data_IF_641724457352
#
_entry.id   IF_641724457352
#
_cell.length_a   1.000
_cell.length_b   1.000
_cell.length_c   1.000
_cell.angle_alpha   90.00
_cell.angle_beta   90.00
_cell.angle_gamma   90.00
#
_symmetry.space_group_name_H-M   'P 1'
#
loop_
_entity.id
_entity.type
_entity.pdbx_description
1 polymer ?
#
# COMPACT_ATOMS: atom_id res chain seq x y z
N UNK A 1 -10.56 61.02 -11.81
CA UNK A 1 -10.22 61.79 -12.59
C UNK A 1 -8.75 61.06 -13.24
N UNK A 2 -8.47 61.03 -14.43
CA UNK A 2 -6.84 60.81 -15.02
C UNK A 2 -6.74 58.89 -15.33
N UNK A 3 -7.83 58.55 -16.32
CA UNK A 3 -6.73 57.35 -17.16
C UNK A 3 -5.49 57.65 -17.85
N UNK A 4 -4.29 56.80 -17.83
CA UNK A 4 -3.79 56.75 -18.98
C UNK A 4 -3.72 55.43 -19.54
N UNK A 5 -3.50 55.88 -20.74
CA UNK A 5 -3.45 54.13 -21.75
C UNK A 5 -2.29 54.21 -22.89
N UNK A 6 -1.63 53.27 -23.44
CA UNK A 6 -0.45 53.35 -23.91
C UNK A 6 0.29 53.39 -25.49
N UNK A 7 1.20 53.25 -25.79
CA UNK A 7 1.15 52.91 -26.99
C UNK A 7 1.96 51.55 -27.46
N UNK A 8 1.77 50.50 -27.93
CA UNK A 8 1.44 51.05 -29.67
C UNK A 8 2.89 50.16 -30.89
N UNK A 9 2.57 49.19 -31.16
CA UNK A 9 3.12 48.40 -32.17
C UNK A 9 4.44 48.11 -32.73
N UNK A 10 4.25 47.75 -33.51
CA UNK A 10 5.97 47.40 -34.56
C UNK A 10 6.89 46.31 -34.87
N UNK A 11 5.89 45.49 -35.62
CA UNK A 11 5.94 44.13 -36.91
C UNK A 11 7.15 44.70 -37.36
N UNK A 12 7.99 43.76 -37.26
CA UNK A 12 9.00 43.51 -38.50
C UNK A 12 9.69 41.92 -38.52
N UNK A 13 8.53 41.46 -39.75
CA UNK A 13 9.05 40.25 -40.49
C UNK A 13 10.17 40.43 -40.88
N UNK A 14 11.18 38.96 -40.92
CA UNK A 14 12.28 38.63 -41.91
C UNK A 14 12.19 37.75 -42.04
N UNK A 15 12.51 37.26 -43.21
CA UNK A 15 12.15 36.09 -44.35
C UNK A 15 13.98 35.48 -44.35
N UNK A 16 14.28 34.56 -43.98
CA UNK A 16 15.49 33.83 -44.29
C UNK A 16 15.43 32.40 -45.25
N UNK A 17 15.82 32.63 -46.59
CA UNK A 17 16.13 31.60 -47.00
C UNK A 17 16.81 30.00 -46.72
N UNK A 18 15.69 28.96 -47.18
CA UNK A 18 16.12 27.82 -47.24
C UNK A 18 18.03 27.73 -47.66
N UNK A 19 18.38 26.41 -47.38
CA UNK A 19 19.81 26.27 -48.23
C UNK A 19 19.26 24.61 -47.90
N UNK A 20 18.96 24.10 -49.15
CA UNK A 20 19.17 22.55 -48.81
C UNK A 20 21.03 21.72 -49.43
N UNK A 21 20.88 21.31 -48.09
CA UNK A 21 22.62 20.61 -48.50
C UNK A 21 22.03 19.07 -48.30
N UNK A 22 22.33 18.32 -49.13
CA UNK A 22 21.80 16.71 -49.73
C UNK A 22 22.47 15.95 -48.96
N UNK A 23 22.83 14.95 -47.60
CA UNK A 23 23.52 14.10 -47.15
C UNK A 23 22.51 12.84 -47.90
N UNK A 24 23.38 11.87 -48.41
CA UNK A 24 23.28 10.68 -48.22
C UNK A 24 23.63 9.58 -47.14
N UNK A 25 22.76 9.20 -46.63
CA UNK A 25 22.62 8.37 -45.97
C UNK A 25 22.91 6.65 -46.07
N UNK A 26 23.50 6.49 -45.50
CA UNK A 26 24.04 5.06 -45.96
C UNK A 26 23.52 4.22 -44.37
N UNK A 27 22.38 3.40 -45.34
CA UNK A 27 21.82 2.70 -44.16
C UNK A 27 22.25 1.66 -43.97
N UNK A 28 22.41 1.94 -42.36
CA UNK A 28 23.03 0.55 -41.52
C UNK A 28 21.34 0.32 -41.11
N UNK A 29 20.94 -1.33 -41.82
CA UNK A 29 19.55 -1.74 -41.12
C UNK A 29 20.01 -2.63 -39.52
N UNK A 30 19.63 -2.20 -38.50
CA UNK A 30 19.47 -2.64 -37.68
C UNK A 30 18.66 -3.96 -37.41
N UNK A 31 18.76 -4.84 -37.06
CA UNK A 31 17.22 -5.87 -36.74
C UNK A 31 16.14 -5.53 -35.85
N UNK A 32 15.11 -5.13 -36.04
CA UNK A 32 13.97 -4.71 -35.51
C UNK A 32 14.01 -5.90 -34.61
N UNK A 33 13.80 -5.42 -33.12
CA UNK A 33 13.45 -6.53 -32.53
C UNK A 33 11.82 -6.51 -32.35
N UNK A 34 11.63 -7.86 -32.52
CA UNK A 34 10.03 -8.06 -32.54
C UNK A 34 9.58 -8.62 -31.07
N UNK A 35 8.95 -7.63 -31.01
CA UNK A 35 8.13 -7.40 -29.63
C UNK A 35 7.23 -9.22 -30.01
N UNK A 36 7.07 -9.47 -28.84
CA UNK A 36 6.28 -10.54 -28.71
C UNK A 36 5.14 -10.41 -29.01
N UNK A 37 4.22 -10.78 -29.43
CA UNK A 37 2.96 -10.74 -29.60
C UNK A 37 2.41 -10.76 -28.37
N UNK A 38 0.66 -9.71 -28.10
CA UNK A 38 -0.22 -9.68 -26.54
C UNK A 38 -0.50 -11.14 -26.70
N UNK A 39 -0.08 -12.00 -25.64
CA UNK A 39 -1.26 -13.11 -25.78
C UNK A 39 -2.45 -12.15 -25.85
N UNK A 40 -3.13 -13.37 -27.17
CA UNK A 40 -4.83 -12.97 -27.18
C UNK A 40 -5.51 -13.55 -25.89
N UNK A 41 -6.32 -12.49 -25.15
CA UNK A 41 -7.19 -12.94 -24.09
C UNK A 41 -8.12 -13.91 -25.18
N UNK A 42 -8.30 -15.05 -24.73
CA UNK A 42 -9.23 -16.05 -25.51
C UNK A 42 -10.46 -15.80 -24.28
N UNK A 43 -11.26 -15.17 -25.23
CA UNK A 43 -12.68 -15.32 -24.24
C UNK A 43 -13.71 -16.55 -25.11
N UNK A 44 -13.17 -16.83 -23.90
CA UNK A 44 -14.39 -18.17 -23.82
C UNK A 44 -14.49 -18.65 -22.62
N UNK A 45 -15.72 -18.39 -22.08
CA UNK A 45 -16.52 -18.86 -20.82
C UNK A 45 -16.00 -20.43 -20.42
N UNK A 46 -14.64 -20.13 -19.72
CA UNK A 46 -14.73 -21.84 -18.97
C UNK A 46 -13.93 -21.14 -17.75
N UNK A 47 -15.58 -21.16 -16.47
CA UNK A 47 -14.71 -21.44 -15.42
C UNK A 47 -13.24 -21.19 -15.24
N UNK A 48 -12.17 -20.56 -14.97
CA UNK A 48 -10.85 -20.64 -14.58
C UNK A 48 -10.88 -21.44 -13.59
N UNK A 49 -10.14 -22.43 -12.63
CA UNK A 49 -10.38 -23.05 -11.94
C UNK A 49 -9.16 -22.24 -11.26
N UNK A 50 -9.67 -21.42 -9.89
CA UNK A 50 -9.06 -20.89 -9.02
C UNK A 50 -7.81 -21.62 -8.29
N UNK A 51 -6.42 -20.84 -8.05
CA UNK A 51 -5.47 -21.60 -7.63
C UNK A 51 -5.39 -22.91 -6.40
N UNK A 52 -6.76 -22.20 -5.87
CA UNK A 52 -6.58 -22.95 -4.34
C UNK A 52 -7.33 -24.05 -4.88
N UNK A 53 -8.18 -24.57 -6.15
CA UNK A 53 -9.29 -25.54 -6.51
C UNK A 53 -10.59 -25.14 -5.67
N UNK A 54 -10.85 -24.27 -4.79
CA UNK A 54 -12.25 -23.60 -4.38
C UNK A 54 -13.51 -23.28 -5.60
N UNK A 55 -14.92 -23.47 -4.68
CA UNK A 55 -15.40 -23.16 -5.42
C UNK A 55 -16.51 -22.84 -4.55
N UNK A 56 -16.85 -22.27 -3.43
CA UNK A 56 -17.48 -21.84 -2.69
C UNK A 56 -16.74 -21.44 -1.84
N UNK A 57 -17.45 -20.38 -0.74
CA UNK A 57 -16.77 -19.03 0.03
C UNK A 57 -16.40 -20.14 1.42
N UNK A 58 -15.04 -19.68 2.25
CA UNK A 58 -14.46 -19.88 3.17
C UNK A 58 -14.98 -19.55 4.08
N UNK A 59 -15.23 -20.39 5.19
CA UNK A 59 -15.28 -20.32 6.47
C UNK A 59 -14.19 -19.86 7.39
N UNK A 60 -14.61 -18.99 8.22
CA UNK A 60 -12.95 -18.24 9.14
C UNK A 60 -12.14 -19.65 9.34
N UNK A 61 -12.44 -20.79 9.72
CA UNK A 61 -11.43 -22.05 10.12
C UNK A 61 -11.20 -22.35 8.82
N UNK A 62 -11.71 -22.20 7.65
CA UNK A 62 -10.88 -23.05 6.33
C UNK A 62 -9.69 -21.64 5.81
N UNK A 63 -9.86 -20.41 6.51
CA UNK A 63 -9.17 -19.98 5.94
C UNK A 63 -7.89 -19.92 7.08
N UNK A 64 -8.28 -20.10 7.98
CA UNK A 64 -6.64 -20.83 9.03
C UNK A 64 -6.56 -21.60 8.54
N UNK A 65 -7.00 -22.73 8.20
CA UNK A 65 -6.60 -23.86 8.12
C UNK A 65 -5.68 -24.34 6.57
N UNK A 66 -6.30 -23.47 5.45
CA UNK A 66 -5.63 -22.91 3.78
C UNK A 66 -4.48 -22.41 4.22
N UNK A 67 -4.12 -21.46 5.33
CA UNK A 67 -3.15 -20.40 5.87
C UNK A 67 -2.08 -21.16 6.34
N UNK A 68 -2.02 -22.10 6.86
CA UNK A 68 -1.17 -23.14 7.38
C UNK A 68 -0.84 -24.44 6.57
N UNK A 69 -1.62 -24.47 5.89
CA UNK A 69 -1.46 -25.45 4.63
C UNK A 69 -0.08 -24.77 3.83
N UNK A 70 -0.89 -23.39 3.18
CA UNK A 70 0.40 -23.36 2.44
C UNK A 70 1.75 -22.71 3.17
N UNK A 71 1.90 -22.68 4.42
CA UNK A 71 2.94 -22.18 5.36
C UNK A 71 3.90 -23.88 5.54
N UNK A 72 3.01 -24.60 5.35
CA UNK A 72 3.81 -26.10 5.34
C UNK A 72 3.94 -26.77 4.43
N UNK A 73 3.56 -26.65 3.23
CA UNK A 73 3.70 -26.77 1.55
C UNK A 73 4.55 -26.10 1.55
N UNK A 74 5.15 -24.83 2.17
CA UNK A 74 6.02 -24.15 1.07
C UNK A 74 7.29 -23.02 2.33
N UNK A 75 7.17 -23.77 2.92
CA UNK A 75 8.07 -23.28 4.17
C UNK A 75 9.41 -22.35 4.20
N UNK A 76 9.97 -22.34 2.83
CA UNK A 76 10.98 -21.16 2.38
C UNK A 76 9.94 -20.25 1.66
N UNK A 77 9.32 -20.42 1.43
CA UNK A 77 8.38 -19.02 0.77
C UNK A 77 7.31 -18.39 1.43
N UNK A 78 6.56 -19.18 2.14
CA UNK A 78 5.35 -18.82 3.16
C UNK A 78 5.77 -19.18 4.11
N UNK A 79 5.47 -17.78 5.26
CA UNK A 79 5.40 -18.12 6.67
C UNK A 79 3.92 -17.31 7.17
N UNK A 80 2.79 -18.02 8.10
CA UNK A 80 1.81 -17.82 8.69
C UNK A 80 2.32 -17.40 9.79
N UNK A 81 1.64 -15.93 10.47
CA UNK A 81 1.80 -15.13 11.55
C UNK A 81 0.45 -14.67 12.12
N UNK A 82 0.33 -14.62 13.22
CA UNK A 82 -0.86 -13.67 14.17
C UNK A 82 0.01 -11.92 14.11
N UNK A 83 -1.19 -11.32 14.13
CA UNK A 83 -1.01 -10.08 14.76
C UNK A 83 -1.74 -9.66 16.04
N UNK A 84 -1.05 -9.19 16.49
CA UNK A 84 -0.89 -8.64 18.25
C UNK A 84 -2.41 -8.45 19.41
N UNK A 85 -3.14 -8.16 18.50
CA UNK A 85 -4.08 -8.02 19.43
C UNK A 85 -5.67 -8.75 19.00
N UNK A 86 -6.25 -9.53 19.96
CA UNK A 86 -7.40 -10.19 19.56
C UNK A 86 -8.60 -9.10 19.86
N UNK A 87 -9.41 -9.95 19.18
CA UNK A 87 -10.76 -8.67 18.37
C UNK A 87 -11.55 -8.83 19.78
N UNK A 88 -12.36 -7.91 19.63
CA UNK A 88 -13.64 -8.32 21.02
C UNK A 88 -14.15 -9.41 21.21
N UNK A 89 -14.41 -10.31 20.54
CA UNK A 89 -15.29 -11.73 20.61
C UNK A 89 -13.93 -12.71 20.80
N UNK A 90 -12.72 -12.06 20.79
CA UNK A 90 -11.72 -12.93 21.52
C UNK A 90 -10.24 -13.39 19.97
N UNK A 91 -11.28 -13.63 19.02
CA UNK A 91 -10.71 -13.97 17.29
C UNK A 91 -9.22 -13.56 17.82
N UNK A 92 -8.11 -14.54 16.82
CA UNK A 92 -6.54 -14.04 16.46
C UNK A 92 -6.71 -13.44 15.08
N UNK A 93 -6.21 -12.27 14.46
CA UNK A 93 -6.44 -12.28 13.09
C UNK A 93 -4.93 -12.58 12.32
N UNK A 94 -4.90 -13.47 11.63
CA UNK A 94 -3.68 -14.04 10.77
C UNK A 94 -3.60 -13.90 9.52
N UNK A 95 -2.52 -13.86 9.19
CA UNK A 95 -1.45 -13.23 7.95
C UNK A 95 -0.77 -14.04 7.43
N UNK A 96 0.02 -13.77 6.31
CA UNK A 96 0.95 -14.98 5.59
C UNK A 96 2.07 -13.43 5.02
N UNK A 97 3.56 -14.36 5.54
CA UNK A 97 4.20 -13.38 4.74
C UNK A 97 4.72 -14.38 3.46
N UNK A 98 4.85 -13.39 2.12
CA UNK A 98 4.96 -14.45 0.82
C UNK A 98 6.54 -13.74 0.23
N UNK A 99 7.56 -14.66 -0.21
CA UNK A 99 8.97 -13.83 -0.40
C UNK A 99 9.80 -15.02 -0.40
N UNK A 100 10.79 -14.99 -1.39
CA UNK A 100 11.76 -16.15 -1.40
C UNK A 100 12.90 -16.16 -0.40
N UNK A 101 13.18 -17.00 0.66
CA UNK A 101 13.83 -16.86 1.86
C UNK A 101 12.72 -16.28 2.63
N UNK A 102 12.08 -16.54 2.96
CA UNK A 102 10.76 -15.73 4.26
C UNK A 102 11.44 -15.69 5.60
N UNK A 103 12.07 -17.03 6.21
CA UNK A 103 12.36 -16.67 7.23
C UNK A 103 13.76 -15.84 7.57
N UNK A 104 14.00 -14.78 6.53
CA UNK A 104 14.98 -13.93 6.45
C UNK A 104 15.11 -12.37 6.77
N UNK A 105 15.25 -11.87 7.71
CA UNK A 105 14.72 -10.31 7.56
C UNK A 105 16.18 -9.51 6.85
N UNK A 106 15.49 -9.96 5.34
CA UNK A 106 16.46 -9.05 4.34
C UNK A 106 16.05 -7.78 3.73
N UNK A 107 15.34 -6.47 4.90
CA UNK A 107 15.00 -5.50 4.10
C UNK A 107 14.37 -5.88 2.62
N UNK A 108 13.63 -6.19 2.51
CA UNK A 108 13.46 -6.08 0.92
C UNK A 108 11.63 -5.07 1.22
N UNK A 109 11.75 -4.49 -0.06
CA UNK A 109 10.38 -3.31 -0.03
C UNK A 109 9.07 -4.39 0.23
N UNK A 110 7.98 -4.01 0.80
CA UNK A 110 6.29 -4.60 1.19
C UNK A 110 5.59 -4.01 0.31
N UNK A 111 5.13 -5.39 0.14
CA UNK A 111 3.61 -4.72 -0.80
C UNK A 111 2.33 -5.42 0.55
N UNK A 112 1.83 -4.68 1.05
CA UNK A 112 0.83 -5.59 1.78
C UNK A 112 -0.43 -5.25 1.10
N UNK A 113 -1.23 -6.19 1.70
CA UNK A 113 -2.36 -6.20 0.76
C UNK A 113 -3.43 -7.27 1.60
N UNK A 114 -4.50 -6.26 1.81
CA UNK A 114 -5.24 -6.84 3.37
C UNK A 114 -7.48 -6.72 3.04
N UNK A 115 -7.50 -7.88 3.53
CA UNK A 115 -9.48 -7.98 3.25
C UNK A 115 -10.14 -8.16 4.51
N UNK A 116 -11.63 -7.55 4.12
CA UNK A 116 -12.30 -7.69 4.93
C UNK A 116 -12.45 -7.02 6.13
N UNK A 117 -12.09 -5.70 5.37
CA UNK A 117 -12.32 -4.48 6.26
C UNK A 117 -13.57 -4.51 6.85
N UNK A 118 -14.66 -4.63 5.49
CA UNK A 118 -16.23 -5.06 6.19
C UNK A 118 -16.44 -6.46 6.15
N UNK A 119 -17.16 -7.04 7.30
CA UNK A 119 -16.85 -8.40 7.73
C UNK A 119 -17.93 -8.90 6.50
N UNK A 120 -18.50 -8.23 6.00
CA UNK A 120 -20.07 -8.46 5.14
C UNK A 120 -19.22 -8.51 3.39
N UNK A 121 -17.75 -7.95 3.17
CA UNK A 121 -17.63 -8.21 1.83
C UNK A 121 -16.57 -9.49 1.39
N UNK A 122 -17.33 -10.50 1.66
CA UNK A 122 -16.41 -11.76 1.52
C UNK A 122 -16.08 -12.22 0.21
N UNK A 123 -16.11 -11.79 -0.64
CA UNK A 123 -15.18 -12.02 -1.90
C UNK A 123 -13.44 -11.12 -1.90
N UNK A 124 -13.99 -10.32 -1.30
CA UNK A 124 -12.56 -9.05 -1.20
C UNK A 124 -11.24 -10.52 0.00
N UNK A 125 -12.00 -11.21 0.75
CA UNK A 125 -11.15 -11.95 2.05
C UNK A 125 -10.91 -13.07 0.70
N UNK A 126 -12.17 -13.61 -0.10
CA UNK A 126 -10.93 -14.62 -1.16
C UNK A 126 -10.04 -14.43 -2.24
N UNK A 127 -10.18 -13.06 -2.80
CA UNK A 127 -10.08 -12.63 -3.83
C UNK A 127 -8.28 -12.20 -3.34
N UNK A 128 -8.56 -12.07 -1.78
CA UNK A 128 -6.53 -11.82 -1.00
C UNK A 128 -6.10 -13.01 -0.87
N UNK A 129 -6.85 -14.16 -0.47
CA UNK A 129 -6.50 -15.66 -0.58
C UNK A 129 -6.18 -16.15 -1.97
N UNK A 130 -7.16 -16.38 -2.80
CA UNK A 130 -6.86 -16.53 -3.94
C UNK A 130 -5.46 -16.05 -4.82
N UNK A 131 -5.00 -15.01 -4.23
CA UNK A 131 -4.07 -14.44 -4.67
C UNK A 131 -2.52 -14.85 -3.88
N UNK A 132 -2.99 -15.23 -2.54
CA UNK A 132 -1.71 -15.84 -1.77
C UNK A 132 -1.37 -17.30 -2.51
N UNK A 133 -2.34 -18.16 -2.24
CA UNK A 133 -2.16 -19.63 -3.28
C UNK A 133 -1.39 -19.18 -4.56
N UNK A 134 -1.80 -18.44 -5.59
CA UNK A 134 -1.09 -17.99 -6.69
C UNK A 134 0.32 -17.55 -6.57
N UNK A 135 0.65 -16.96 -5.74
CA UNK A 135 1.83 -16.52 -5.43
C UNK A 135 3.53 -17.94 -5.19
N UNK A 136 2.39 -18.59 -3.86
CA UNK A 136 2.80 -19.53 -3.57
C UNK A 136 3.25 -20.75 -4.20
N UNK A 137 2.04 -21.09 -4.93
CA UNK A 137 2.45 -22.10 -6.07
C UNK A 137 3.40 -21.37 -7.50
N UNK A 138 3.50 -20.13 -7.38
CA UNK A 138 4.36 -19.34 -8.76
C UNK A 138 5.38 -18.99 -8.21
N UNK A 139 6.16 -19.30 -7.02
CA UNK A 139 7.47 -18.48 -6.58
C UNK A 139 8.69 -19.14 -7.30
N UNK A 140 8.62 -20.34 -8.02
CA UNK A 140 9.83 -20.54 -8.54
C UNK A 140 9.63 -20.45 -10.09
N UNK A 141 8.78 -19.97 -10.07
CA UNK A 141 8.54 -19.45 -11.86
C UNK A 141 8.17 -18.39 -12.23
N UNK A 142 8.51 -17.87 -13.43
CA UNK A 142 8.62 -17.25 -14.63
C UNK A 142 8.66 -15.33 -13.44
N UNK A 143 7.70 -14.78 -13.66
CA UNK A 143 7.71 -13.20 -13.07
C UNK A 143 7.80 -13.03 -11.79
N UNK A 144 6.76 -13.88 -11.12
CA UNK A 144 6.66 -14.46 -9.41
C UNK A 144 7.54 -14.55 -9.03
N UNK A 145 8.59 -15.60 -9.78
CA UNK A 145 10.20 -15.78 -8.86
C UNK A 145 10.87 -14.31 -9.00
N UNK A 146 11.00 -13.60 -9.86
CA UNK A 146 11.60 -12.55 -9.61
C UNK A 146 11.05 -11.73 -8.88
N UNK A 147 9.42 -11.48 -8.95
CA UNK A 147 8.83 -10.28 -7.86
C UNK A 147 9.02 -11.22 -6.29
N UNK A 148 9.31 -12.02 -6.27
CA UNK A 148 8.98 -12.77 -4.41
C UNK A 148 10.98 -12.41 -4.28
N UNK A 149 11.76 -12.53 -5.55
CA UNK A 149 13.43 -12.37 -5.06
C UNK A 149 13.25 -10.87 -4.56
N UNK A 150 12.94 -10.49 -5.09
CA UNK A 150 13.10 -8.66 -4.40
C UNK A 150 12.10 -7.83 -3.90
N UNK A 151 10.96 -8.50 -3.41
CA UNK A 151 10.01 -8.00 -2.92
C UNK A 151 9.11 -8.96 -1.52
N UNK A 152 8.36 -8.57 -0.86
CA UNK A 152 8.21 -9.42 0.63
C UNK A 152 6.41 -8.66 0.64
N UNK A 153 5.57 -9.83 0.09
CA UNK A 153 4.26 -10.15 0.20
C UNK A 153 3.74 -10.20 1.54
N UNK A 154 2.80 -9.23 2.04
CA UNK A 154 1.71 -9.75 3.01
C UNK A 154 0.45 -9.83 3.28
N UNK A 155 -0.09 -10.67 3.55
CA UNK A 155 -1.13 -10.56 2.89
C UNK A 155 -2.12 -11.48 4.11
N UNK A 156 -3.28 -10.68 4.25
CA UNK A 156 -4.06 -10.70 5.44
C UNK A 156 -5.50 -10.97 5.13
N UNK A 157 -6.22 -11.68 4.87
CA UNK A 157 -7.34 -12.70 4.68
C UNK A 157 -8.52 -11.42 5.00
N UNK A 158 -8.75 -11.53 5.77
CA UNK A 158 -9.43 -11.14 6.82
C UNK A 158 -9.13 -10.28 8.13
N UNK A 159 -9.39 -8.65 8.13
CA UNK A 159 -8.72 -8.06 9.48
C UNK A 159 -10.58 -7.92 10.38
N UNK A 160 -11.02 -8.45 10.17
CA UNK A 160 -12.13 -7.98 10.64
C UNK A 160 -13.41 -9.26 10.64
N UNK A 161 -12.27 -10.39 11.27
CA UNK A 161 -12.76 -11.77 11.51
C UNK A 161 -14.29 -11.60 12.40
N UNK A 162 -14.44 -10.66 13.26
CA UNK A 162 -15.91 -10.84 14.14
C UNK A 162 -16.63 -10.38 12.85
N UNK A 163 -16.83 -9.38 12.70
CA UNK A 163 -17.70 -8.85 11.15
C UNK A 163 -18.05 -10.11 10.43
N UNK A 164 -17.02 -10.71 9.76
CA UNK A 164 -16.53 -11.89 8.67
C UNK A 164 -17.59 -13.15 9.29
N UNK A 165 -17.37 -13.40 10.19
CA UNK A 165 -18.55 -15.10 10.94
C UNK A 165 -19.61 -14.27 11.56
N UNK A 166 -19.95 -13.23 11.46
CA UNK A 166 -21.45 -12.46 11.66
C UNK A 166 -22.31 -11.68 10.80
N UNK A 167 -21.62 -12.07 8.86
CA UNK A 167 -21.81 -11.33 8.07
C UNK A 167 -22.35 -10.21 8.51
N UNK A 168 -21.51 -9.02 8.98
CA UNK A 168 -22.15 -7.63 9.09
C UNK A 168 -20.81 -6.76 9.04
N UNK A 169 -21.44 -5.88 8.33
CA UNK A 169 -20.16 -4.63 8.10
C UNK A 169 -19.23 -4.40 8.98
N UNK A 170 -19.93 -3.80 10.09
CA UNK A 170 -18.91 -3.52 11.54
C UNK A 170 -18.38 -4.74 12.46
N UNK A 171 -17.88 -3.96 13.24
CA UNK A 171 -16.47 -4.92 14.00
C UNK A 171 -18.08 -5.30 14.87
N UNK A 172 -17.92 -6.37 15.84
CA UNK A 172 -18.93 -6.90 17.39
C UNK A 172 -18.89 -5.54 18.02
N UNK A 173 -18.29 -4.26 17.52
CA UNK A 173 -18.77 -3.29 18.60
C UNK A 173 -19.34 -1.90 18.02
N UNK A 174 -19.96 -2.68 16.14
CA UNK A 174 -20.86 -1.88 15.95
C UNK A 174 -19.99 -0.58 15.41
N UNK A 175 -18.92 -0.56 14.95
CA UNK A 175 -17.87 0.23 14.51
C UNK A 175 -17.70 -0.04 13.17
N UNK A 176 -17.56 0.92 12.10
CA UNK A 176 -16.95 0.86 11.35
C UNK A 176 -15.01 0.46 11.19
N UNK A 177 -14.94 -0.49 10.52
CA UNK A 177 -12.99 -0.37 10.97
C UNK A 177 -12.41 0.82 9.99
N UNK A 178 -13.51 0.94 9.11
CA UNK A 178 -12.81 1.84 8.06
C UNK A 178 -12.93 3.01 7.96
N UNK A 179 -13.43 3.74 9.14
CA UNK A 179 -13.85 4.80 9.71
C UNK A 179 -12.97 5.04 10.93
N UNK A 180 -12.50 4.24 11.43
CA UNK A 180 -11.86 4.05 12.38
C UNK A 180 -10.15 4.57 12.76
N UNK A 181 -9.48 4.67 11.91
CA UNK A 181 -7.95 5.23 11.96
C UNK A 181 -7.60 6.61 12.19
N UNK A 182 -6.78 7.13 13.22
CA UNK A 182 -6.96 8.05 13.59
C UNK A 182 -6.16 9.64 12.46
N UNK A 183 -5.49 9.55 11.57
CA UNK A 183 -5.78 10.53 10.58
C UNK A 183 -6.68 10.80 9.94
N UNK A 184 -7.32 12.29 9.89
CA UNK A 184 -8.47 12.68 9.74
C UNK A 184 -9.63 11.92 10.65
N UNK A 185 -9.44 11.51 11.88
CA UNK A 185 -10.49 10.78 12.19
C UNK A 185 -11.17 11.94 13.35
N UNK A 186 -13.16 11.84 13.13
CA UNK A 186 -13.35 12.72 14.15
C UNK A 186 -14.51 11.70 14.35
N UNK A 187 -15.52 12.12 15.58
CA UNK A 187 -16.52 11.47 15.63
C UNK A 187 -17.48 10.99 14.87
N UNK A 188 -18.06 10.14 14.61
CA UNK A 188 -19.48 10.20 13.88
C UNK A 188 -20.88 10.62 14.24
N UNK A 189 -21.88 10.66 13.82
CA UNK A 189 -23.17 11.40 14.85
C UNK A 189 -23.34 9.70 15.22
N UNK A 190 -23.58 8.57 14.72
CA UNK A 190 -24.20 7.14 14.70
C UNK A 190 -23.60 6.35 15.94
N UNK A 191 -22.02 6.57 16.04
CA UNK A 191 -20.60 5.81 16.47
C UNK A 191 -20.03 5.12 15.58
N UNK A 192 -20.51 5.13 14.50
CA UNK A 192 -19.79 4.23 13.88
C UNK A 192 -18.48 4.59 13.43
N UNK A 193 -17.74 5.16 13.72
CA UNK A 193 -16.44 5.97 13.39
C UNK A 193 -15.84 5.48 15.29
N UNK A 194 -16.01 4.83 16.13
CA UNK A 194 -15.85 4.57 17.56
C UNK A 194 -16.05 5.78 18.67
N UNK A 195 -15.29 5.06 19.42
CA UNK A 195 -15.12 5.82 20.94
C UNK A 195 -14.36 6.98 21.02
N UNK A 196 -12.92 7.01 20.12
CA UNK A 196 -11.37 6.95 19.68
C UNK A 196 -10.98 6.85 18.53
N UNK A 197 -9.31 7.41 17.94
CA UNK A 197 -9.29 6.73 16.69
C UNK A 197 -8.66 5.83 17.35
N UNK A 198 -8.33 4.55 16.68
CA UNK A 198 -8.19 3.27 17.03
C UNK A 198 -8.55 2.51 18.73
N UNK A 199 -9.79 2.60 18.46
CA UNK A 199 -10.47 2.38 19.29
C UNK A 199 -10.45 0.57 19.31
N UNK A 200 -10.86 -0.17 18.33
CA UNK A 200 -10.79 -1.36 17.49
C UNK A 200 -9.65 -1.67 17.46
N UNK A 201 -9.74 -2.79 18.30
CA UNK A 201 -8.44 -3.98 18.09
C UNK A 201 -7.98 -4.62 16.70
N UNK A 202 -8.94 -4.39 15.51
CA UNK A 202 -8.92 -4.73 14.22
C UNK A 202 -7.90 -4.01 13.45
N UNK A 203 -8.74 -2.30 13.82
CA UNK A 203 -7.43 -1.05 13.27
C UNK A 203 -6.85 -1.21 13.87
N UNK A 204 -5.81 -1.36 15.65
CA UNK A 204 -4.49 -1.28 15.83
C UNK A 204 -4.10 -2.63 15.71
N UNK A 205 -4.48 -3.92 14.96
CA UNK A 205 -3.89 -4.43 13.97
C UNK A 205 -3.49 -4.21 13.08
N UNK A 206 -4.42 -3.56 11.95
CA UNK A 206 -3.45 -3.09 11.21
C UNK A 206 -2.56 -1.81 11.38
N UNK A 207 -3.02 -0.97 12.00
CA UNK A 207 -1.87 -0.06 12.03
C UNK A 207 -0.47 -0.26 13.43
N UNK A 208 -0.67 -1.98 13.58
CA UNK A 208 0.80 -2.22 14.21
C UNK A 208 1.41 -3.33 12.81
N UNK A 209 0.65 -3.79 11.83
CA UNK A 209 1.15 -4.51 10.95
C UNK A 209 2.28 -3.66 9.76
N UNK A 210 1.04 -2.03 9.04
CA UNK A 210 2.03 -1.34 8.53
C UNK A 210 2.91 -0.45 9.11
N UNK A 211 3.00 -0.22 10.88
CA UNK A 211 4.11 0.78 11.40
C UNK A 211 5.12 -0.59 11.67
N UNK A 212 5.07 -1.98 11.13
CA UNK A 212 6.41 -2.50 11.62
C UNK A 212 7.12 -3.30 10.24
N UNK A 213 6.54 -3.21 8.75
CA UNK A 213 6.53 -3.64 7.82
C UNK A 213 7.21 -2.91 6.99
N UNK A 214 6.88 -1.29 7.07
CA UNK A 214 7.52 -0.37 6.42
C UNK A 214 6.74 -0.30 4.53
N UNK A 215 5.31 -1.03 4.30
CA UNK A 215 4.85 -0.96 3.21
C UNK A 215 5.21 -0.01 2.17
N UNK A 216 5.39 -0.50 1.06
CA UNK A 216 5.92 0.52 -0.04
C UNK A 216 4.77 0.69 -0.83
N UNK A 217 4.21 -0.09 -0.89
CA UNK A 217 2.34 -0.25 -1.19
C UNK A 217 1.46 -1.13 -0.18
N UNK A 218 0.41 -0.23 -0.19
CA UNK A 218 -0.37 -0.29 1.11
C UNK A 218 -1.76 -0.71 -0.24
N UNK A 219 -2.71 -1.87 -0.05
CA UNK A 219 -3.74 -1.85 -0.86
C UNK A 219 -4.61 -2.42 0.46
N UNK A 220 -5.98 -2.45 -0.25
CA UNK A 220 -7.00 -2.83 0.98
C UNK A 220 -8.10 -3.32 -0.36
N UNK A 221 -9.07 -4.70 -0.29
CA UNK A 221 -9.92 -5.00 -1.24
C UNK A 221 -10.93 -5.14 -0.18
N UNK A 222 -12.33 -4.51 -1.32
CA UNK A 222 -13.39 -3.83 -0.93
C UNK A 222 -14.48 -4.31 -2.04
N UNK A 223 -15.55 -4.48 -1.86
CA UNK A 223 -17.04 -4.57 -2.44
C UNK A 223 -18.23 -4.05 -1.94
N UNK A 224 -18.83 -3.54 -2.86
CA UNK A 224 -18.77 -3.50 -4.60
C UNK A 224 -19.29 -2.45 -5.62
N UNK A 225 -18.49 -2.01 -6.07
CA UNK A 225 -18.27 -0.81 -7.05
C UNK A 225 -17.27 -0.89 -7.95
N UNK A 226 -16.69 -0.84 -8.85
CA UNK A 226 -16.12 -0.85 -10.13
C UNK A 226 -14.70 0.48 -10.14
N UNK A 227 -14.25 0.41 -8.70
CA UNK A 227 -13.40 1.59 -8.97
C UNK A 227 -12.06 1.33 -7.60
N UNK A 228 -10.72 1.75 -8.25
CA UNK A 228 -9.55 1.89 -7.88
C UNK A 228 -9.61 3.15 -6.95
N UNK A 229 -9.56 3.40 -5.61
CA UNK A 229 -9.52 4.27 -5.06
C UNK A 229 -8.13 4.57 -4.25
N UNK A 230 -7.76 6.30 -3.93
CA UNK A 230 -6.42 6.54 -3.38
C UNK A 230 -6.66 7.82 -2.53
N UNK A 231 -5.84 8.10 -1.61
CA UNK A 231 -5.78 9.27 -0.73
C UNK A 231 -6.06 10.96 -2.12
N UNK A 232 -6.34 11.75 -1.66
CA UNK A 232 -7.18 12.26 -0.34
C UNK A 232 -8.61 11.46 0.01
N UNK A 233 -8.95 11.43 1.27
CA UNK A 233 -10.29 11.47 1.48
C UNK A 233 -11.38 12.40 1.23
N UNK A 234 -10.63 14.00 1.29
CA UNK A 234 -11.59 15.08 1.94
C UNK A 234 -10.67 16.13 0.69
N UNK A 235 -11.84 16.60 -0.21
CA UNK A 235 -11.35 18.08 -0.71
C UNK A 235 -10.68 19.18 -0.55
N UNK A 236 -11.01 19.31 0.94
CA UNK A 236 -9.86 20.13 1.52
C UNK A 236 -8.24 19.85 1.66
N UNK A 237 -7.95 18.75 1.67
CA UNK A 237 -6.80 18.08 1.14
C UNK A 237 -6.29 18.72 0.62
N UNK A 238 -7.10 19.39 -0.56
CA UNK A 238 -6.19 19.23 -2.04
C UNK A 238 -5.35 17.79 -2.75
N UNK A 239 -5.07 17.89 -4.03
CA UNK A 239 -4.04 16.42 -4.18
C UNK A 239 -3.25 16.43 -3.49
N UNK A 240 -2.65 14.84 -3.16
CA UNK A 240 -2.02 14.92 -2.18
C UNK A 240 -0.61 15.00 -2.79
N UNK A 241 0.93 15.15 -2.06
CA UNK A 241 2.13 15.35 -2.78
C UNK A 241 2.63 14.44 -3.82
N UNK A 242 2.24 13.03 -3.86
CA UNK A 242 2.77 12.53 -4.42
C UNK A 242 1.26 11.65 -5.83
N UNK A 243 0.69 12.80 -6.20
CA UNK A 243 -0.75 12.15 -6.98
C UNK A 243 -0.21 11.67 -8.00
N UNK A 244 0.84 12.00 -8.99
CA UNK A 244 0.97 11.39 -10.02
C UNK A 244 1.43 10.06 -9.78
N UNK A 245 2.11 9.65 -8.62
CA UNK A 245 2.57 8.33 -8.63
C UNK A 245 1.26 7.52 -8.11
N UNK A 246 0.58 7.78 -7.50
CA UNK A 246 -0.13 6.66 -6.83
C UNK A 246 -1.57 6.73 -7.92
N UNK A 247 -1.91 7.90 -8.77
CA UNK A 247 -2.95 7.88 -9.80
C UNK A 247 -2.46 7.01 -10.85
N UNK A 248 -0.93 6.74 -10.98
CA UNK A 248 -0.23 6.41 -12.14
C UNK A 248 -0.93 4.77 -11.42
N UNK A 249 0.25 3.84 -10.28
CA UNK A 249 -0.45 2.97 -10.25
C UNK A 249 -2.20 2.28 -10.27
N UNK A 250 -2.69 3.31 -9.56
CA UNK A 250 -4.24 3.14 -9.55
C UNK A 250 -5.12 2.59 -10.93
N UNK A 251 -4.56 3.49 -11.47
CA UNK A 251 -4.55 3.53 -13.01
C UNK A 251 -4.34 2.08 -13.77
N UNK A 252 -3.19 2.30 -13.72
CA UNK A 252 -2.45 0.48 -14.09
C UNK A 252 -3.50 -0.59 -13.40
N UNK A 253 -3.69 -1.01 -11.93
CA UNK A 253 -4.22 -1.71 -11.09
C UNK A 253 -5.90 -1.35 -11.91
N UNK A 254 -6.28 -0.58 -12.16
CA UNK A 254 -7.97 -0.31 -12.73
C UNK A 254 -8.65 -0.85 -14.45
N UNK A 255 -7.07 -0.52 -15.01
CA UNK A 255 -6.88 -0.88 -16.36
C UNK A 255 -6.80 -3.04 -16.11
N UNK A 256 -6.91 -3.49 -15.56
CA UNK A 256 -6.39 -4.68 -15.45
C UNK A 256 -7.71 -5.26 -14.64
N UNK A 257 -8.20 -4.54 -13.96
CA UNK A 257 -9.58 -5.17 -13.81
C UNK A 257 -10.67 -4.86 -14.60
N UNK A 258 -10.02 -3.91 -15.56
CA UNK A 258 -11.42 -3.98 -16.80
C UNK A 258 -11.92 -2.37 -17.20
N UNK A 259 -12.60 -2.30 -18.10
CA UNK A 259 -13.06 -1.42 -18.87
C UNK A 259 -14.10 -0.56 -18.45
N UNK A 260 -14.63 -0.99 -17.34
CA UNK A 260 -15.39 -0.58 -16.46
C UNK A 260 -15.16 0.48 -14.83
N UNK A 261 -13.67 -0.04 -14.62
CA UNK A 261 -13.12 0.74 -13.60
C UNK A 261 -12.51 1.81 -14.40
N UNK A 262 -12.34 2.22 -12.66
CA UNK A 262 -11.92 3.85 -12.60
C UNK A 262 -10.85 3.82 -11.98
N UNK A 263 -9.70 4.68 -11.52
CA UNK A 263 -8.74 5.63 -10.64
C UNK A 263 -9.37 7.18 -10.40
N UNK A 264 -9.41 7.14 -8.64
CA UNK A 264 -10.05 8.55 -8.64
C UNK A 264 -9.63 8.29 -7.09
N UNK A 265 -9.21 10.16 -6.78
CA UNK A 265 -9.40 10.30 -5.25
C UNK A 265 -10.49 9.63 -4.48
N UNK A 266 -10.53 9.35 -3.38
CA UNK A 266 -11.48 8.87 -2.58
C UNK A 266 -12.47 9.89 -2.40
N UNK A 267 -12.06 11.34 -2.13
CA UNK A 267 -12.76 12.38 -2.73
C UNK A 267 -13.86 12.15 -3.10
N UNK A 268 -13.17 11.77 -4.74
CA UNK A 268 -14.24 11.96 -5.72
C UNK A 268 -15.51 11.57 -5.78
N UNK A 269 -15.59 10.67 -5.56
CA UNK A 269 -16.34 9.44 -4.75
C UNK A 269 -17.08 10.01 -3.93
N UNK A 270 -16.75 10.15 -2.57
CA UNK A 270 -17.80 10.71 -1.68
C UNK A 270 -16.25 10.85 -0.43
N UNK A 271 -17.09 12.20 0.24
CA UNK A 271 -15.76 12.44 1.52
C UNK A 271 -15.75 11.52 2.59
N UNK A 272 -14.83 11.26 3.29
CA UNK A 272 -15.17 10.44 4.47
C UNK A 272 -13.94 10.60 5.46
N UNK A 273 -13.98 9.94 6.54
CA UNK A 273 -12.84 10.07 7.90
C UNK A 273 -12.25 8.97 8.06
N UNK A 274 -11.27 9.05 8.64
CA UNK A 274 -10.68 8.10 9.30
C UNK A 274 -10.29 6.63 8.41
N UNK A 275 -10.10 6.51 7.37
CA UNK A 275 -9.63 5.34 6.54
C UNK A 275 -8.32 4.87 6.77
N UNK A 276 -8.08 3.45 6.10
CA UNK A 276 -6.82 3.17 6.56
C UNK A 276 -5.94 3.76 5.00
N UNK A 277 -6.26 4.39 3.83
CA UNK A 277 -5.43 4.55 3.06
C UNK A 277 -4.74 6.07 3.33
N UNK A 278 -5.57 6.51 3.53
CA UNK A 278 -5.12 8.10 4.21
C UNK A 278 -3.81 7.99 5.62
N UNK A 279 -4.30 7.26 6.53
CA UNK A 279 -3.71 7.14 7.14
C UNK A 279 -2.29 6.20 7.14
N UNK A 280 -2.54 5.42 6.17
CA UNK A 280 -1.14 4.45 5.70
C UNK A 280 -0.25 5.79 5.01
N UNK A 281 -0.98 6.24 4.17
CA UNK A 281 0.11 6.86 2.88
C UNK A 281 0.53 7.95 3.89
N UNK A 282 -0.34 9.01 4.89
CA UNK A 282 0.32 10.29 5.04
C UNK A 282 1.29 9.93 6.73
N UNK A 283 1.00 8.51 7.44
CA UNK A 283 2.17 8.42 8.07
C UNK A 283 3.67 7.65 7.80
N UNK A 284 3.38 7.12 6.27
CA UNK A 284 4.44 6.18 5.67
C UNK A 284 5.24 6.65 4.65
N UNK A 285 4.34 7.46 3.62
CA UNK A 285 4.33 8.13 2.45
C UNK A 285 4.64 6.41 1.32
N UNK A 286 4.16 5.72 2.11
CA UNK A 286 3.87 4.15 0.85
C UNK A 286 3.25 5.07 0.21
N UNK A 287 2.60 4.36 -1.39
CA UNK A 287 1.43 4.37 -1.91
C UNK A 287 -0.04 3.22 -1.31
N UNK A 288 -1.01 4.05 -1.18
CA UNK A 288 -1.87 3.34 -0.43
C UNK A 288 -3.35 3.76 -1.34
N UNK A 289 -3.91 2.32 -2.07
CA UNK A 289 -4.99 2.14 -2.95
C UNK A 289 -5.96 1.33 -1.97
N UNK A 290 -7.78 1.77 -2.55
CA UNK A 290 -8.82 0.92 -1.70
C UNK A 290 -8.71 0.42 -3.05
N UNK A 291 -9.29 -1.14 -3.51
CA UNK A 291 -9.65 -1.66 -4.65
C UNK A 291 -10.91 -2.46 -3.84
N UNK A 292 -12.34 -1.20 -5.09
CA UNK A 292 -13.17 -2.10 -4.90
C UNK A 292 -13.62 -2.89 -6.00
N UNK A 293 -13.81 -3.99 -5.65
CA UNK A 293 -13.99 -5.43 -6.78
C UNK A 293 -15.45 -5.74 -6.83
N UNK A 294 -16.16 -5.71 -8.13
CA UNK A 294 -17.23 -5.88 -8.64
C UNK A 294 -17.87 -6.28 -9.59
N UNK A 295 -18.58 -7.44 -9.85
CA UNK A 295 -18.68 -7.88 -11.03
C UNK A 295 -19.93 -7.19 -12.14
N UNK A 296 -19.78 -7.53 -13.20
CA UNK A 296 -20.80 -6.98 -14.20
C UNK A 296 -21.99 -6.79 -13.61
N UNK A 297 -22.54 -7.65 -13.11
CA UNK A 297 -24.10 -7.95 -12.59
C UNK A 297 -24.03 -8.22 -11.10
N UNK A 298 -24.16 -7.03 -10.50
CA UNK A 298 -24.53 -7.49 -8.81
C UNK A 298 -25.09 -8.38 -8.16
N UNK A 299 -25.26 -9.42 -7.51
CA UNK A 299 -25.95 -10.64 -7.29
C UNK A 299 -26.76 -10.56 -6.12
N UNK A 300 -27.72 -10.71 -5.92
CA UNK A 300 -28.30 -10.53 -4.89
C UNK A 300 -27.75 -11.81 -3.41
N UNK A 301 -27.32 -10.87 -2.53
CA UNK A 301 -26.64 -11.81 -1.33
C UNK A 301 -25.34 -12.32 -2.43
N UNK A 302 -24.37 -13.17 -1.49
CA UNK A 302 -22.87 -13.66 -2.04
C UNK A 302 -23.31 -14.68 -3.23
N UNK A 303 -22.38 -14.85 -4.47
CA UNK A 303 -22.36 -15.42 -5.42
C UNK A 303 -20.66 -15.69 -6.03
N UNK A 304 -20.50 -16.85 -5.25
CA UNK A 304 -18.89 -17.18 -5.45
C UNK A 304 -18.02 -17.02 -7.11
N UNK A 305 -19.26 -17.72 -7.72
CA UNK A 305 -18.78 -17.58 -9.31
C UNK A 305 -18.65 -16.50 -9.83
N UNK A 306 -19.37 -15.68 -9.67
CA UNK A 306 -19.52 -14.16 -10.45
C UNK A 306 -18.49 -13.26 -9.58
N UNK A 307 -18.45 -12.85 -8.19
CA UNK A 307 -17.56 -12.45 -7.70
C UNK A 307 -15.97 -12.71 -7.12
N UNK A 308 -16.18 -13.93 -7.03
CA UNK A 308 -14.31 -14.50 -7.01
C UNK A 308 -14.14 -15.25 -8.19
N UNK A 309 -14.83 -16.32 -8.55
CA UNK A 309 -14.17 -17.24 -9.80
C UNK A 309 -13.89 -16.26 -11.22
N UNK A 310 -14.96 -15.72 -11.77
CA UNK A 310 -15.18 -14.93 -12.65
C UNK A 310 -13.67 -13.29 -12.61
N UNK A 311 -13.75 -13.10 -11.52
CA UNK A 311 -13.07 -11.77 -10.84
C UNK A 311 -11.68 -12.03 -10.68
N UNK A 312 -11.26 -12.94 -10.64
CA UNK A 312 -9.81 -13.35 -9.84
C UNK A 312 -9.09 -13.10 -10.79
N UNK A 313 -8.96 -13.40 -12.07
CA UNK A 313 -7.83 -13.08 -12.97
C UNK A 313 -7.07 -11.59 -13.44
N UNK A 314 -8.77 -10.97 -13.47
CA UNK A 314 -8.49 -9.55 -13.19
C UNK A 314 -7.90 -8.55 -11.90
N UNK A 315 -7.93 -9.65 -11.06
CA UNK A 315 -7.90 -8.69 -9.61
C UNK A 315 -6.43 -8.93 -9.46
N UNK A 316 -5.93 -10.68 -9.28
CA UNK A 316 -4.65 -10.68 -9.53
C UNK A 316 -4.01 -10.45 -10.16
N UNK A 317 -3.76 -9.98 -11.59
CA UNK A 317 -3.53 -8.77 -12.05
C UNK A 317 -3.47 -7.49 -11.95
N UNK A 318 -4.21 -6.71 -11.52
CA UNK A 318 -4.40 -5.76 -10.81
C UNK A 318 -3.15 -5.88 -9.10
N UNK A 319 -3.37 -6.56 -8.81
CA UNK A 319 -2.84 -6.89 -7.42
C UNK A 319 -0.93 -6.97 -8.03
N UNK A 320 -0.88 -7.75 -8.86
CA UNK A 320 0.43 -7.68 -9.68
C UNK A 320 0.99 -6.55 -10.25
N UNK A 321 0.42 -5.45 -10.37
CA UNK A 321 0.77 -4.25 -10.61
C UNK A 321 1.33 -3.48 -9.72
N UNK A 322 0.35 -3.07 -8.03
CA UNK A 322 0.92 -3.08 -6.84
C UNK A 322 2.11 -4.08 -6.10
N UNK A 323 2.31 -5.17 -6.76
CA UNK A 323 3.69 -5.65 -6.48
C UNK A 323 4.85 -5.20 -7.29
N UNK A 324 4.92 -5.00 -8.47
CA UNK A 324 5.86 -4.78 -9.44
C UNK A 324 6.29 -3.40 -8.96
N UNK A 325 4.99 -2.03 -8.30
CA UNK A 325 5.36 -0.84 -7.95
C UNK A 325 6.38 -1.03 -6.67
N UNK A 326 5.70 -1.87 -5.40
CA UNK A 326 6.05 -2.34 -4.44
C UNK A 326 8.18 -2.33 -4.50
N UNK A 327 8.33 -2.91 -5.58
CA UNK A 327 9.37 -3.43 -5.73
C UNK A 327 10.50 -2.46 -6.92
N UNK A 328 9.69 -1.76 -7.11
CA UNK A 328 10.21 -0.42 -7.75
C UNK A 328 11.41 0.55 -7.40
N UNK A 329 12.32 0.77 -7.69
CA UNK A 329 13.33 1.08 -6.94
C UNK A 329 13.20 2.96 -6.58
N UNK A 330 12.14 3.40 -7.10
CA UNK A 330 11.80 4.61 -7.40
C UNK A 330 10.29 4.88 -6.39
N UNK A 331 9.87 4.17 -5.71
CA UNK A 331 9.25 4.26 -4.93
C UNK A 331 9.39 4.12 -3.68
N UNK A 332 10.58 3.90 -3.28
CA UNK A 332 11.48 3.60 -2.02
C UNK A 332 12.69 4.19 -1.79
N UNK A 333 13.06 4.45 -0.87
CA UNK A 333 14.74 4.62 -0.70
C UNK A 333 15.13 3.37 -0.38
N UNK A 334 16.88 3.31 -0.13
CA UNK A 334 17.90 2.40 0.12
C UNK A 334 18.91 2.52 0.95
N UNK A 335 19.43 1.86 1.89
CA UNK A 335 20.01 2.10 2.99
C UNK A 335 20.68 0.47 2.51
N UNK A 336 21.86 0.80 2.02
CA UNK A 336 22.90 -0.41 2.15
C UNK A 336 24.44 -0.57 2.64
N UNK A 337 25.01 -1.51 2.98
CA UNK A 337 26.50 -1.10 3.02
C UNK A 337 27.09 -2.47 4.57
N UNK A 338 27.64 -2.13 4.80
CA UNK A 338 28.86 -3.14 5.41
C UNK A 338 27.97 -3.28 7.58
N UNK A 339 28.19 -4.06 8.07
CA UNK A 339 28.37 -4.61 9.37
C UNK A 339 28.22 -5.63 9.96
N UNK A 340 28.64 -6.03 11.18
CA UNK A 340 29.25 -7.28 11.76
C UNK A 340 28.19 -7.82 11.09
N UNK A 341 28.21 -9.45 10.60
CA UNK A 341 27.71 -10.66 10.45
C UNK A 341 26.71 -10.90 11.43
N UNK A 342 25.56 -11.18 11.36
CA UNK A 342 24.42 -11.42 12.30
C UNK A 342 23.98 -10.32 12.98
N UNK A 343 24.51 -9.00 13.20
CA UNK A 343 23.95 -7.79 13.25
C UNK A 343 23.12 -7.31 13.32
N UNK A 344 22.10 -7.01 14.41
CA UNK A 344 20.60 -6.56 14.17
C UNK A 344 20.54 -5.22 13.92
N UNK A 345 20.16 -4.63 12.67
CA UNK A 345 19.80 -2.92 12.19
C UNK A 345 18.56 -2.83 12.76
N UNK A 346 17.95 -1.80 13.85
CA UNK A 346 16.55 -1.36 14.21
C UNK A 346 16.59 -0.06 13.08
N UNK A 347 15.75 0.40 12.88
CA UNK A 347 15.06 1.81 12.03
C UNK A 347 14.03 1.69 12.76
N UNK A 348 14.15 3.31 12.73
CA UNK A 348 12.66 3.85 14.17
C UNK A 348 12.66 5.04 13.57
N UNK A 349 11.46 5.78 13.17
CA UNK A 349 11.00 6.89 13.28
C UNK A 349 9.71 7.13 14.40
N UNK A 350 9.56 8.56 14.82
CA UNK A 350 8.60 8.79 15.62
C UNK A 350 7.80 10.30 15.59
N UNK A 351 6.64 10.51 15.13
CA UNK A 351 6.46 11.83 15.08
C UNK A 351 5.08 11.83 15.79
N UNK A 352 4.54 13.12 15.63
CA UNK A 352 3.36 13.52 16.17
C UNK A 352 2.20 13.62 14.50
N UNK A 353 1.34 12.72 14.82
CA UNK A 353 -0.14 13.26 13.72
C UNK A 353 -0.83 13.74 14.21
N UNK A 354 -2.49 14.05 13.95
CA UNK A 354 -3.15 14.46 14.60
C UNK A 354 -4.82 14.06 14.03
N UNK A 355 -5.91 13.61 14.69
CA UNK A 355 -7.14 13.62 14.03
C UNK A 355 -7.54 14.95 13.19
N UNK A 356 -8.70 14.58 12.80
CA UNK A 356 -9.84 15.86 11.81
C UNK A 356 -10.55 16.95 13.14
N UNK A 357 -10.38 18.19 12.91
CA UNK A 357 -10.77 19.19 14.18
C UNK A 357 -11.96 18.74 14.23
N UNK A 358 -12.50 18.30 16.11
CA UNK A 358 -14.24 18.05 16.25
C UNK A 358 -14.14 18.69 17.77
N UNK A 359 -15.39 18.57 17.56
CA UNK A 359 -16.02 19.84 18.94
C UNK A 359 -15.73 19.10 20.44
N UNK A 360 -15.16 19.16 21.55
CA UNK A 360 -14.64 19.08 22.53
C UNK A 360 -15.79 18.86 23.84
N UNK A 361 -15.59 17.89 24.72
CA UNK A 361 -16.60 18.43 25.70
C UNK A 361 -16.71 19.87 26.50
N UNK A 362 -15.02 20.37 26.28
CA UNK A 362 -15.42 21.77 26.46
C UNK A 362 -15.84 23.22 25.75
N UNK A 363 -16.61 22.47 25.11
CA UNK A 363 -16.53 23.38 23.69
C UNK A 363 -16.03 24.21 22.25
N UNK A 364 -14.60 23.50 22.50
CA UNK A 364 -13.70 23.79 21.17
C UNK A 364 -13.59 22.82 20.30
N UNK A 365 -13.82 23.78 19.60
CA UNK A 365 -12.89 22.66 18.21
C UNK A 365 -11.65 22.59 17.86
N UNK A 366 -10.58 21.46 17.82
CA UNK A 366 -9.75 21.03 17.89
C UNK A 366 -8.94 19.68 17.34
N UNK A 367 -7.96 19.52 16.97
CA UNK A 367 -7.81 18.26 16.66
C UNK A 367 -7.10 17.71 17.93
N UNK A 368 -6.98 16.13 18.16
CA UNK A 368 -6.34 15.23 19.12
C UNK A 368 -5.08 14.68 18.27
N UNK A 369 -3.99 15.15 18.98
CA UNK A 369 -2.50 14.64 18.80
C UNK A 369 -2.32 13.55 19.24
N UNK A 370 -1.55 12.22 18.21
CA UNK A 370 -1.02 10.98 18.53
C UNK A 370 -0.22 10.95 17.96
N UNK A 371 0.90 10.00 18.78
CA UNK A 371 2.06 9.65 18.30
C UNK A 371 2.22 8.47 17.43
N UNK A 372 2.59 8.70 16.15
CA UNK A 372 2.81 7.81 15.28
C UNK A 372 4.20 6.84 15.58
N UNK A 373 4.62 5.72 15.46
CA UNK A 373 5.58 5.17 15.50
C UNK A 373 6.05 4.25 14.71
N UNK A 374 7.05 3.85 13.49
CA UNK A 374 7.52 3.21 12.42
C UNK A 374 9.07 2.47 13.15
N UNK A 375 8.89 0.95 13.01
CA UNK A 375 9.90 0.50 12.89
C UNK A 375 10.22 -0.68 12.07
N UNK A 376 11.62 -0.71 11.24
CA UNK A 376 11.91 -2.05 10.69
C UNK A 376 13.10 -2.62 11.37
N UNK A 377 13.19 -3.91 11.09
CA UNK A 377 14.75 -4.82 11.58
C UNK A 377 15.03 -5.15 10.74
N UNK A 378 15.98 -5.15 10.44
CA UNK A 378 16.90 -6.33 9.74
C UNK A 378 18.20 -7.12 10.09
N UNK A 379 18.27 -8.45 9.85
CA UNK A 379 19.67 -9.23 10.21
C UNK A 379 20.64 -9.04 9.25
N UNK A 380 21.82 -8.66 9.64
CA UNK A 380 22.63 -8.75 8.79
C UNK A 380 23.42 -9.73 8.01
N UNK A 381 23.14 -10.39 7.07
CA UNK A 381 23.73 -11.39 6.51
C UNK A 381 25.08 -11.92 6.26
N UNK A 382 25.89 -13.15 6.28
CA UNK A 382 26.57 -13.78 7.11
C UNK A 382 28.04 -13.25 6.09
N UNK A 383 27.49 -12.69 4.63
CA UNK A 383 28.95 -11.89 4.76
C UNK A 383 28.96 -10.72 4.85
N UNK A 384 28.46 -9.96 5.91
CA UNK A 384 28.51 -8.43 6.43
C UNK A 384 28.01 -7.89 5.18
N UNK A 385 27.50 -8.09 4.68
CA UNK A 385 26.40 -6.92 3.62
C UNK A 385 24.83 -6.86 4.68
N UNK A 386 24.49 -5.85 3.65
CA UNK A 386 22.59 -5.66 4.39
C UNK A 386 22.28 -4.33 2.97
N UNK A 387 21.02 -4.36 2.73
CA UNK A 387 19.94 -4.06 1.78
C UNK A 387 18.97 -3.52 2.63
N UNK A 388 18.36 -2.46 2.63
CA UNK A 388 16.95 -2.49 3.44
C UNK A 388 16.16 -1.41 2.77
N UNK A 389 15.09 -1.60 2.34
CA UNK A 389 14.16 -0.67 1.37
C UNK A 389 13.50 0.14 2.95
N UNK A 390 13.39 1.42 2.17
CA UNK A 390 12.54 2.41 3.60
C UNK A 390 11.50 3.32 2.97
N UNK A 391 10.95 3.67 3.57
CA UNK A 391 10.15 4.68 3.11
C UNK A 391 10.59 6.40 3.41
N UNK A 392 10.51 7.10 2.80
CA UNK A 392 11.32 8.56 3.06
C UNK A 392 11.23 9.07 4.12
N UNK A 393 12.18 9.56 4.63
CA UNK A 393 12.42 10.97 5.74
C UNK A 393 11.44 11.91 5.72
N UNK A 394 10.66 12.06 4.70
CA UNK A 394 9.85 13.01 4.22
C UNK A 394 9.04 13.13 4.25
N UNK A 395 7.40 13.00 5.43
CA UNK A 395 6.44 12.99 5.20
C UNK A 395 5.67 13.68 4.79
N UNK A 396 4.38 13.80 4.16
CA UNK A 396 3.16 14.48 3.80
C UNK A 396 2.11 14.85 4.63
N UNK A 397 2.07 16.13 4.62
CA UNK A 397 0.66 16.70 5.55
C UNK A 397 0.05 17.61 4.35
N UNK A 398 -1.05 17.30 4.82
CA UNK A 398 -2.31 18.06 4.23
C UNK A 398 -2.16 19.61 4.88
N UNK A 399 -3.52 20.54 4.18
CA UNK A 399 -3.32 21.80 4.51
C UNK A 399 -3.69 22.23 5.93
N UNK A 400 -4.77 21.34 6.20
CA UNK A 400 -5.73 21.23 7.59
C UNK A 400 -5.52 20.50 8.30
N UNK A 401 -4.32 19.89 8.46
CA UNK A 401 -3.31 18.94 9.36
C UNK A 401 -2.28 19.86 10.04
N UNK A 402 -3.13 21.09 10.79
CA UNK A 402 -2.20 21.91 11.16
C UNK A 402 -2.31 21.83 12.71
N UNK A 403 -0.69 21.92 13.20
CA UNK A 403 -0.12 22.18 14.54
C UNK A 403 0.47 23.65 14.53
N UNK A 404 -0.12 24.57 13.83
CA UNK A 404 0.28 25.76 13.80
C UNK A 404 1.43 26.11 12.65
N UNK A 405 2.55 25.12 12.34
CA UNK A 405 3.89 24.96 11.94
C UNK A 405 3.50 25.35 10.60
N UNK A 406 2.84 25.23 9.38
CA UNK A 406 3.03 25.19 8.27
C UNK A 406 1.83 26.16 7.54
N UNK A 407 1.52 26.83 8.18
CA UNK A 407 0.53 28.58 7.83
C UNK A 407 -0.53 27.83 6.76
N UNK A 408 -1.00 26.67 6.81
CA UNK A 408 -1.78 26.33 5.84
C UNK A 408 -1.76 26.10 4.66
N UNK A 409 -0.93 25.82 4.62
CA UNK A 409 0.08 24.96 3.24
C UNK A 409 0.40 23.27 2.94
N UNK A 410 0.12 22.58 2.31
CA UNK A 410 0.21 21.26 2.17
C UNK A 410 1.75 21.08 1.59
N UNK A 411 2.85 20.17 2.49
CA UNK A 411 3.91 20.19 2.56
C UNK A 411 4.70 18.52 2.67
N UNK A 412 6.00 18.86 3.57
CA UNK A 412 6.88 17.69 3.53
C UNK A 412 7.37 18.24 4.77
N UNK A 413 7.18 17.24 6.09
CA UNK A 413 7.91 17.74 7.51
C UNK A 413 9.01 16.60 7.17
N UNK A 414 10.38 17.11 7.89
CA UNK A 414 11.37 15.77 7.36
C UNK A 414 11.43 15.09 9.18
N UNK A 415 11.03 13.91 8.74
CA UNK A 415 11.28 12.99 9.80
C UNK A 415 12.51 11.66 9.60
N UNK A 416 13.33 12.15 10.35
CA UNK A 416 14.72 11.17 10.40
C UNK A 416 14.55 9.91 11.02
N UNK A 417 14.82 9.08 10.21
CA UNK A 417 15.09 7.77 10.90
C UNK A 417 16.10 7.82 11.82
N UNK A 418 15.80 6.68 12.50
CA UNK A 418 17.19 6.71 13.53
C UNK A 418 17.98 4.57 13.58
N UNK A 419 18.72 4.72 12.88
CA UNK A 419 19.65 3.82 12.56
C UNK A 419 20.12 3.03 13.74
N UNK A 420 20.01 1.86 14.70
CA UNK A 420 20.39 1.73 15.44
C UNK A 420 21.42 -0.20 14.64
N UNK A 421 22.34 -0.17 14.90
CA UNK A 421 23.29 -1.35 15.10
C UNK A 421 23.38 -1.96 16.18
N UNK A 422 23.19 -2.97 16.50
CA UNK A 422 23.35 -4.03 17.51
C UNK A 422 23.77 -5.35 17.30
N UNK A 423 25.57 -5.29 17.91
CA UNK A 423 25.75 -6.86 18.06
C UNK A 423 26.81 -6.94 18.69
N UNK A 424 27.25 -8.18 18.98
CA UNK A 424 27.70 -8.84 19.76
C UNK A 424 28.92 -7.73 20.70
N UNK A 425 29.75 -7.07 19.40
CA UNK A 425 30.84 -6.00 20.33
C UNK A 425 30.67 -4.61 20.47
N UNK A 426 29.33 -4.25 20.26
CA UNK A 426 29.10 -2.74 19.80
C UNK A 426 27.29 -2.46 19.74
N UNK A 427 27.15 -1.48 19.73
CA UNK A 427 25.88 -0.97 19.83
C UNK A 427 26.42 0.92 19.34
N UNK A 428 25.73 1.18 18.32
CA UNK A 428 25.60 2.29 17.80
C UNK A 428 23.96 2.93 17.38
N UNK A 429 24.42 4.49 17.09
CA UNK A 429 22.98 4.88 16.63
C UNK A 429 23.48 6.24 15.64
N UNK A 430 22.57 6.15 14.66
CA UNK A 430 22.96 7.33 13.37
C UNK A 430 21.38 7.73 13.21
N UNK A 431 21.37 8.77 12.64
CA UNK A 431 20.10 9.73 12.68
C UNK A 431 20.44 9.91 10.88
N UNK A 432 19.31 9.47 10.19
CA UNK A 432 19.40 9.06 8.70
C UNK A 432 18.06 9.85 7.96
N UNK A 433 18.57 11.07 7.13
CA UNK A 433 17.91 11.42 6.36
C UNK A 433 17.57 10.76 4.85
N UNK A 434 16.82 10.37 4.16
CA UNK A 434 16.83 10.05 3.10
C UNK A 434 15.69 10.12 2.40
N UNK A 435 15.63 10.50 0.93
CA UNK A 435 14.34 11.22 -0.20
C UNK A 435 14.30 9.69 -0.67
N UNK A 436 12.79 10.13 -1.65
CA UNK A 436 12.51 8.99 -2.38
C UNK A 436 13.18 8.80 -3.12
N UNK A 437 13.34 7.26 -3.81
CA UNK A 437 14.92 6.51 -4.80
C UNK A 437 16.00 6.95 -4.50
N UNK A 438 16.31 7.76 -3.28
CA UNK A 438 17.56 7.30 -2.70
C UNK A 438 18.34 6.48 -2.36
N UNK A 439 19.71 6.59 -2.60
CA UNK A 439 20.28 5.34 -2.18
C UNK A 439 21.77 5.52 -1.29
N UNK A 440 21.46 5.54 -0.13
CA UNK A 440 22.35 5.60 0.92
C UNK A 440 23.20 4.32 1.53
N UNK A 441 25.04 4.98 1.54
CA UNK A 441 26.08 3.66 1.83
C UNK A 441 26.01 4.16 3.21
N UNK A 442 26.05 2.76 4.06
CA UNK A 442 26.56 3.02 5.75
C UNK A 442 27.76 1.50 5.92
N UNK A 443 28.74 2.05 6.57
CA UNK A 443 30.07 1.60 7.32
C UNK A 443 29.63 1.01 8.75
N UNK A 444 29.20 0.35 8.74
CA UNK A 444 28.88 0.04 10.92
C UNK A 444 29.75 -1.29 11.37
N UNK A 445 31.46 -1.07 11.66
CA UNK A 445 31.99 -2.08 11.19
C UNK A 445 32.25 -2.64 12.53
N UNK A 446 31.46 -1.96 13.74
CA UNK A 446 31.71 -2.50 15.25
C UNK A 446 30.23 -2.36 15.76
N UNK A 447 29.37 -1.90 14.51
CA UNK A 447 28.28 -1.29 15.64
C UNK A 447 28.43 -0.17 16.51
N UNK A 448 29.83 0.25 16.27
CA UNK A 448 30.43 1.62 16.95
C UNK A 448 30.21 2.73 16.00
#
# INVERSE_FOLDING_TARGET
MNAVRPPGSGTRTRWLLAAAAAFALVGTTLPAATAAPPERAENGAHSQTLPSGRTDFRTLGEFEQDMSELAGRFPDTVRKFALPYKTSEGRTVHGLEITRNVNRDDGKPVFVDVGAHHGNEWPSAELTMEYAYYLAQNADHGRVRHRLSTTRVVIVPIVNPDGYVADERRTATDVDMNRNYGFGWMPGDDGAHGSAPWSEPETKNVRWLLSTRQATVFNTQHTCIQVVLYPPLQKEAGPIQDVDRVHELASAMAGELGPGYKAMASADDYETTGEAIDWSYYATRGLSTTTETCPDVRPEGHDFESEVADTFVRNRNALNEALEAAGDRHQHAVIKGRAPAGAMLTLRKSFRMYTAGFEHADGSVRPDGFRQRLRSTVRVGPNGKFEVALNPSYRPVPPYQEDGLHGGQAGYLREPWVLTCESRTGRSTQRINIGLGDKVRRVLRRCD
#
